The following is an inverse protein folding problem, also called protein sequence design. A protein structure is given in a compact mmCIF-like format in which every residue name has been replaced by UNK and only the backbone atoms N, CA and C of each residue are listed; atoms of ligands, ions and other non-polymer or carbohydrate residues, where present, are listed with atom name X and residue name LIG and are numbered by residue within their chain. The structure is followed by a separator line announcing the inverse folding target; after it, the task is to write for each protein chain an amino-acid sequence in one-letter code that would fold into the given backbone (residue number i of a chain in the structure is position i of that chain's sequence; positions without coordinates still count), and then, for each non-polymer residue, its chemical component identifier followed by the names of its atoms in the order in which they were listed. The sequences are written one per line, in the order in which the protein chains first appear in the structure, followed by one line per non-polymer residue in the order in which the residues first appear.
data_IF_178814968635
#
_entry.id   IF_178814968635
#
_cell.length_a   1.000
_cell.length_b   1.000
_cell.length_c   1.000
_cell.angle_alpha   90.00
_cell.angle_beta   90.00
_cell.angle_gamma   90.00
#
_symmetry.space_group_name_H-M   'P 1'
#
loop_
_entity.id
_entity.type
_entity.pdbx_description
1 polymer ?
#
# COMPACT_ATOMS: atom_id res chain seq x y z
N UNK A 1 -22.27 -17.86 -29.36
CA UNK A 1 -21.93 -18.52 -28.24
C UNK A 1 -22.15 -17.61 -27.11
N UNK A 2 -22.94 -17.78 -26.24
CA UNK A 2 -22.59 -16.45 -25.06
C UNK A 2 -21.92 -17.11 -23.82
N UNK A 3 -20.77 -16.94 -24.22
CA UNK A 3 -19.65 -17.77 -23.36
C UNK A 3 -19.49 -16.85 -22.07
N UNK A 4 -20.16 -17.38 -20.63
CA UNK A 4 -20.41 -17.08 -19.43
C UNK A 4 -18.99 -16.62 -19.20
N UNK A 5 -18.61 -15.55 -19.53
CA UNK A 5 -17.22 -14.87 -18.83
C UNK A 5 -16.99 -15.21 -17.53
N UNK A 6 -15.79 -15.75 -16.56
CA UNK A 6 -15.11 -15.97 -15.58
C UNK A 6 -15.16 -14.83 -14.97
N UNK A 7 -15.74 -14.79 -13.35
CA UNK A 7 -15.50 -13.43 -12.27
C UNK A 7 -14.29 -14.24 -11.90
N UNK A 8 -13.41 -13.33 -10.71
CA UNK A 8 -12.07 -13.41 -9.92
C UNK A 8 -12.17 -12.88 -9.04
N UNK A 9 -11.92 -13.12 -7.89
CA UNK A 9 -11.67 -12.34 -6.58
C UNK A 9 -10.52 -11.71 -6.83
N UNK A 10 -10.27 -10.63 -6.89
CA UNK A 10 -9.11 -9.64 -6.46
C UNK A 10 -9.04 -8.92 -5.58
N UNK A 11 -7.72 -9.86 -4.34
CA UNK A 11 -7.68 -8.72 -3.44
C UNK A 11 -6.80 -7.91 -3.77
N UNK A 12 -7.28 -6.53 -3.05
CA UNK A 12 -6.94 -5.34 -3.26
C UNK A 12 -6.05 -4.52 -2.07
N UNK A 13 -6.37 -5.03 -0.87
CA UNK A 13 -5.33 -4.45 -0.06
C UNK A 13 -6.23 -5.28 1.01
N UNK A 14 -4.58 -5.70 2.16
CA UNK A 14 -5.43 -6.83 3.34
C UNK A 14 -5.82 -5.21 4.64
N UNK A 15 -6.13 -6.30 5.84
CA UNK A 15 -6.76 -5.29 6.58
C UNK A 15 -5.01 -4.09 6.58
N UNK A 16 -5.46 -3.04 7.14
CA UNK A 16 -4.21 -1.93 7.83
C UNK A 16 -4.45 -2.17 9.25
N UNK A 17 -3.62 -1.62 9.68
CA UNK A 17 -3.26 -1.57 11.10
C UNK A 17 -2.21 -0.77 11.56
N UNK A 18 -2.21 0.69 12.33
CA UNK A 18 -0.97 1.29 12.83
C UNK A 18 -1.06 2.55 13.72
N UNK A 19 -0.35 3.12 14.28
CA UNK A 19 -0.28 4.35 15.08
C UNK A 19 0.67 5.23 14.85
N UNK A 20 0.04 6.03 14.60
CA UNK A 20 1.34 7.42 13.81
C UNK A 20 1.15 8.62 14.70
N UNK A 21 2.71 8.85 15.04
CA UNK A 21 3.50 9.54 16.13
C UNK A 21 3.43 10.69 15.40
N UNK A 22 3.71 11.93 15.93
CA UNK A 22 5.16 13.07 16.07
C UNK A 22 5.60 14.13 16.71
N UNK A 23 7.09 13.22 16.31
CA UNK A 23 7.63 13.37 17.71
C UNK A 23 7.78 12.62 18.66
N UNK A 24 7.14 11.66 18.58
CA UNK A 24 6.53 10.31 20.02
C UNK A 24 5.59 10.87 20.00
N UNK A 25 4.62 11.83 19.90
CA UNK A 25 3.63 12.09 20.78
C UNK A 25 2.39 11.50 19.73
N UNK A 26 1.35 11.20 20.16
CA UNK A 26 0.25 10.92 19.11
C UNK A 26 -0.91 11.59 18.20
N UNK A 27 -0.45 11.36 17.10
CA UNK A 27 -1.47 12.59 16.14
C UNK A 27 -3.08 11.97 16.37
N UNK A 28 -3.74 12.81 16.57
CA UNK A 28 -4.97 12.55 16.75
C UNK A 28 -5.94 13.34 15.66
N UNK A 29 -6.87 12.63 15.16
CA UNK A 29 -7.80 13.19 14.09
C UNK A 29 -7.62 13.56 12.77
N UNK A 30 -5.90 12.82 12.44
CA UNK A 30 -5.36 13.04 10.99
C UNK A 30 -6.28 11.85 10.42
N UNK A 31 -6.23 12.93 8.75
CA UNK A 31 -7.14 11.21 7.83
C UNK A 31 -5.85 10.71 7.46
N UNK A 32 -6.43 9.75 7.55
CA UNK A 32 -5.99 8.73 6.47
C UNK A 32 -6.59 8.56 5.25
N UNK A 33 -5.68 8.30 3.94
CA UNK A 33 -6.26 7.94 2.75
C UNK A 33 -5.70 6.86 2.14
N UNK A 34 -6.64 5.91 2.18
CA UNK A 34 -6.11 4.77 0.88
C UNK A 34 -6.90 4.57 -0.44
N UNK A 35 -5.98 4.67 -1.28
CA UNK A 35 -6.05 4.55 -3.12
C UNK A 35 -5.52 3.35 -3.43
N UNK A 36 -6.58 2.60 -4.34
CA UNK A 36 -6.24 1.13 -4.78
C UNK A 36 -6.51 0.94 -6.12
N UNK A 37 -5.51 0.60 -7.02
CA UNK A 37 -5.50 0.65 -8.28
C UNK A 37 -4.99 -1.03 -8.87
N UNK A 38 -6.26 -1.15 -9.67
CA UNK A 38 -5.98 -2.58 -9.96
C UNK A 38 -6.01 -2.41 -11.74
N UNK A 39 -5.50 -3.03 -12.85
CA UNK A 39 -4.65 -2.93 -13.69
C UNK A 39 -4.88 -1.35 -14.80
N UNK A 40 -4.20 -0.67 -13.84
CA UNK A 40 -4.08 0.60 -14.09
C UNK A 40 -5.69 1.58 -13.86
N UNK A 41 -6.26 1.14 -13.46
CA UNK A 41 -7.52 1.79 -13.15
C UNK A 41 -8.20 1.93 -11.51
N UNK A 42 -8.17 3.20 -11.03
CA UNK A 42 -8.61 3.39 -10.09
C UNK A 42 -10.01 2.36 -9.58
N UNK A 43 -9.56 1.92 -8.41
CA UNK A 43 -10.80 0.93 -7.39
C UNK A 43 -11.85 1.56 -6.94
N UNK A 44 -11.40 1.54 -5.60
CA UNK A 44 -11.32 2.40 -4.64
C UNK A 44 -10.91 3.44 -3.68
N UNK A 45 -11.34 4.13 -3.09
CA UNK A 45 -10.82 5.63 -2.03
C UNK A 45 -11.50 5.38 -1.60
N UNK A 46 -10.86 5.25 0.05
CA UNK A 46 -11.11 5.05 1.18
C UNK A 46 -10.89 5.57 2.08
N UNK A 47 -11.57 6.10 3.60
CA UNK A 47 -10.66 7.41 4.12
C UNK A 47 -11.34 6.77 5.80
N UNK A 48 -10.16 6.69 6.88
CA UNK A 48 -10.61 6.87 8.33
C UNK A 48 -9.57 7.63 8.90
N UNK A 49 -9.80 8.04 10.22
CA UNK A 49 -9.28 9.14 11.42
C UNK A 49 -8.74 8.29 12.25
N UNK A 50 -7.23 9.01 12.58
CA UNK A 50 -6.72 8.32 13.95
C UNK A 50 -7.63 8.56 15.47
N UNK A 51 -6.87 7.96 16.11
CA UNK A 51 -8.17 8.22 16.90
C UNK A 51 -6.93 8.90 18.33
N UNK A 52 -7.04 9.05 19.90
CA UNK A 52 -6.33 9.84 20.51
C UNK A 52 -5.04 9.33 20.73
N UNK A 53 -4.89 8.32 20.49
CA UNK A 53 -3.66 7.47 20.96
C UNK A 53 -3.08 7.39 19.45
N UNK A 54 -3.56 7.99 18.45
CA UNK A 54 -2.82 7.86 16.91
C UNK A 54 -2.94 6.80 16.05
N UNK A 55 -4.00 5.63 16.73
CA UNK A 55 -4.36 4.15 16.22
C UNK A 55 -5.51 4.71 15.21
N UNK A 56 -4.96 3.74 13.77
CA UNK A 56 -5.83 3.79 12.83
C UNK A 56 -6.31 2.26 12.43
N UNK A 57 -7.50 1.98 11.83
CA UNK A 57 -7.69 0.62 11.57
C UNK A 57 -8.41 1.29 9.64
N UNK A 58 -8.20 0.22 9.12
CA UNK A 58 -9.05 0.26 7.62
C UNK A 58 -9.57 -1.65 7.47
N UNK A 59 -10.71 -1.58 6.94
CA UNK A 59 -10.79 -3.04 6.66
C UNK A 59 -9.97 -3.70 4.91
N UNK A 60 -10.13 -4.84 5.29
CA UNK A 60 -9.42 -5.66 4.30
C UNK A 60 -10.31 -5.83 2.88
N UNK A 61 -9.88 -4.97 1.69
CA UNK A 61 -10.91 -4.63 0.60
C UNK A 61 -10.86 -5.81 -0.83
N UNK A 62 -11.57 -6.31 -0.97
CA UNK A 62 -11.68 -7.38 -2.25
C UNK A 62 -12.57 -7.31 -3.27
N UNK A 63 -12.24 -7.28 -4.53
CA UNK A 63 -13.71 -6.66 -5.47
C UNK A 63 -13.24 -8.15 -6.57
N UNK A 64 -14.68 -8.09 -6.81
CA UNK A 64 -14.72 -9.25 -7.81
C UNK A 64 -14.85 -8.47 -9.88
N UNK A 65 -13.79 -8.81 -10.44
CA UNK A 65 -13.49 -8.70 -11.78
C UNK A 65 -13.45 -9.51 -12.70
N UNK A 66 -13.55 -9.41 -14.12
CA UNK A 66 -13.05 -10.15 -15.02
C UNK A 66 -11.90 -10.12 -15.49
N UNK A 67 -11.07 -8.98 -15.48
CA UNK A 67 -9.67 -8.52 -16.17
C UNK A 67 -8.89 -9.42 -16.13
N UNK A 68 -8.81 -10.29 -14.65
CA UNK A 68 -7.91 -11.48 -14.90
C UNK A 68 -7.98 -12.56 -15.95
N UNK A 69 -9.61 -12.37 -16.69
CA UNK A 69 -9.73 -13.68 -17.68
C UNK A 69 -9.23 -13.21 -19.29
N UNK A 70 -8.34 -11.56 -19.33
CA UNK A 70 -7.55 -11.13 -20.31
C UNK A 70 -6.35 -11.41 -20.56
N UNK A 71 -6.05 -11.42 -21.51
CA UNK A 71 -4.86 -12.12 -22.01
C UNK A 71 -3.88 -10.85 -22.21
N UNK A 72 -4.78 -9.88 -22.28
CA UNK A 72 -3.73 -8.35 -22.81
C UNK A 72 -4.05 -7.15 -21.10
N UNK A 73 -4.15 -8.00 -20.31
CA UNK A 73 -4.18 -7.51 -18.68
C UNK A 73 -3.13 -7.98 -17.99
N UNK A 74 -2.01 -6.71 -17.45
CA UNK A 74 -1.26 -7.24 -16.69
C UNK A 74 -1.87 -7.39 -15.65
N UNK A 75 -2.28 -8.43 -14.68
CA UNK A 75 -2.04 -8.10 -12.83
C UNK A 75 -1.49 -7.68 -11.99
N UNK A 76 -1.83 -6.17 -11.52
CA UNK A 76 -0.86 -5.01 -10.76
C UNK A 76 -1.89 -4.59 -10.16
N UNK A 77 -1.66 -4.67 -8.71
CA UNK A 77 -2.54 -4.10 -7.85
C UNK A 77 -1.28 -3.05 -6.72
N UNK A 78 -2.10 -2.03 -6.86
CA UNK A 78 -1.62 -0.20 -6.70
C UNK A 78 -2.40 -0.02 -5.80
N UNK A 79 -0.95 -0.37 -4.31
CA UNK A 79 -1.32 0.21 -2.84
C UNK A 79 -0.95 1.81 -2.54
N UNK A 80 -1.95 2.71 -2.25
CA UNK A 80 -1.21 3.79 -1.53
C UNK A 80 -2.06 4.63 -0.60
N UNK A 81 -1.54 4.61 0.79
CA UNK A 81 -1.99 5.41 1.95
C UNK A 81 -1.11 6.16 2.11
N UNK A 82 -1.73 7.29 2.76
CA UNK A 82 -1.31 8.46 3.02
C UNK A 82 -2.03 9.49 4.08
N UNK A 83 -1.58 9.84 4.87
CA UNK A 83 -2.06 10.53 6.33
C UNK A 83 -1.82 12.16 6.10
N UNK A 84 -2.50 13.35 5.86
CA UNK A 84 -2.87 14.55 6.08
C UNK A 84 -2.67 14.92 7.35
N UNK A 85 -1.81 15.60 8.02
CA UNK A 85 -1.52 16.39 9.21
C UNK A 85 -1.02 17.54 8.67
N UNK A 86 -1.61 18.77 9.62
CA UNK A 86 -0.93 19.82 9.21
C UNK A 86 -0.73 20.69 7.82
N UNK A 87 -1.64 20.46 7.46
CA UNK A 87 -1.95 20.75 5.48
C UNK A 87 -0.49 19.82 4.85
N UNK A 88 0.07 18.70 5.57
CA UNK A 88 1.41 18.19 5.00
C UNK A 88 0.87 16.63 4.47
N UNK A 89 0.58 15.88 3.84
CA UNK A 89 0.56 14.53 2.97
C UNK A 89 1.89 14.03 3.37
N UNK A 90 2.10 12.94 4.73
CA UNK A 90 2.96 11.61 4.02
C UNK A 90 2.66 10.54 3.94
N UNK A 91 3.44 9.83 2.93
CA UNK A 91 3.13 8.03 2.19
C UNK A 91 3.45 7.37 3.49
N UNK A 92 2.55 6.84 4.24
CA UNK A 92 2.58 5.62 4.65
C UNK A 92 2.73 4.48 4.66
N UNK A 93 2.31 3.92 3.49
CA UNK A 93 2.55 3.15 2.33
C UNK A 93 2.68 3.67 0.97
N UNK A 94 3.38 3.27 -0.07
CA UNK A 94 3.07 3.07 -1.39
C UNK A 94 3.58 1.70 -2.39
N UNK A 95 3.41 0.82 -2.45
CA UNK A 95 4.09 -0.10 -3.09
C UNK A 95 2.89 -1.17 -4.11
N UNK A 96 3.56 -1.90 -5.00
CA UNK A 96 2.93 -2.43 -6.13
C UNK A 96 2.95 -3.94 -5.45
N UNK A 97 1.87 -4.68 -5.86
CA UNK A 97 1.88 -6.30 -6.07
C UNK A 97 1.43 -6.68 -7.57
N UNK A 98 2.46 -8.02 -7.68
CA UNK A 98 2.25 -8.46 -8.97
C UNK A 98 0.85 -9.65 -8.48
N UNK A 99 0.04 -9.58 -9.26
CA UNK A 99 -0.84 -10.70 -9.40
C UNK A 99 -2.07 -10.42 -8.68
N UNK A 100 -3.23 -11.15 -8.30
CA UNK A 100 -4.68 -10.88 -7.55
C UNK A 100 -4.97 -11.61 -6.49
N UNK A 101 -3.94 -12.16 -5.76
CA UNK A 101 -3.75 -13.28 -4.95
C UNK A 101 -2.98 -12.14 -3.34
N UNK A 102 -3.51 -12.50 -2.02
CA UNK A 102 -2.54 -11.85 -0.97
C UNK A 102 -1.16 -12.22 -0.83
N UNK A 103 -0.42 -11.60 -0.18
CA UNK A 103 1.19 -11.85 -0.07
C UNK A 103 1.03 -11.75 1.83
N UNK A 104 1.26 -12.82 2.24
CA UNK A 104 1.66 -12.54 3.63
C UNK A 104 2.91 -11.69 4.31
N UNK A 105 3.55 -11.29 3.68
CA UNK A 105 4.64 -10.43 3.89
C UNK A 105 4.21 -8.40 3.54
N UNK A 106 3.49 -8.63 3.02
CA UNK A 106 2.45 -7.29 2.24
C UNK A 106 1.42 -7.15 3.78
N UNK A 107 0.79 -8.34 4.00
CA UNK A 107 -0.72 -8.37 5.37
C UNK A 107 0.52 -8.08 6.50
N UNK A 108 1.59 -8.84 7.03
CA UNK A 108 2.21 -8.41 8.32
C UNK A 108 2.76 -7.20 8.22
N UNK A 109 2.87 -6.11 7.42
CA UNK A 109 3.34 -5.22 7.38
C UNK A 109 2.22 -3.89 7.54
N UNK A 110 0.99 -4.32 6.48
CA UNK A 110 0.12 -3.34 6.83
C UNK A 110 -0.49 -3.69 8.21
N UNK A 111 -0.58 -4.93 8.91
CA UNK A 111 -0.96 -4.81 10.14
C UNK A 111 -0.37 -4.18 11.36
N UNK A 112 1.19 -3.96 11.01
CA UNK A 112 1.76 -2.91 11.60
C UNK A 112 2.26 -1.87 11.43
N UNK A 113 1.38 -0.60 10.34
CA UNK A 113 2.01 0.12 9.55
C UNK A 113 1.92 1.59 10.53
N UNK A 114 3.01 1.16 11.62
CA UNK A 114 2.84 2.47 12.37
C UNK A 114 4.46 3.42 11.98
N UNK A 115 3.97 4.89 12.34
CA UNK A 115 5.29 6.15 11.91
C UNK A 115 5.13 6.71 12.84
N UNK A 116 5.85 7.65 12.55
CA UNK A 116 6.38 9.31 13.30
C UNK A 116 6.60 9.85 11.93
N UNK A 117 5.77 11.12 11.54
CA UNK A 117 5.44 12.21 10.81
C UNK A 117 6.82 12.73 10.59
N UNK A 118 7.70 12.86 11.59
CA UNK A 118 9.55 13.54 11.42
C UNK A 118 10.10 12.15 11.18
N UNK A 119 10.09 11.11 10.84
CA UNK A 119 10.55 10.57 10.43
C UNK A 119 10.88 10.57 8.33
N UNK A 120 12.21 10.67 8.18
CA UNK A 120 12.27 10.56 6.37
C UNK A 120 11.47 9.87 5.93
N UNK A 121 10.85 10.00 4.41
CA UNK A 121 10.50 9.36 3.53
C UNK A 121 11.78 8.45 2.95
N UNK A 122 11.44 7.45 3.15
CA UNK A 122 12.84 6.37 2.18
C UNK A 122 11.95 5.02 1.09
N UNK A 123 12.78 4.43 0.54
CA UNK A 123 12.32 3.70 -0.37
C UNK A 123 13.08 2.58 0.41
N UNK A 124 12.35 1.60 0.41
CA UNK A 124 12.48 0.25 1.13
C UNK A 124 12.14 -1.10 0.31
N UNK A 125 13.33 -2.35 0.49
CA UNK A 125 12.77 -3.44 -0.32
C UNK A 125 12.62 -4.40 1.27
N UNK A 126 11.94 -5.52 0.62
CA UNK A 126 11.45 -6.59 1.27
C UNK A 126 11.31 -8.06 0.85
N UNK A 127 11.86 -9.21 1.26
CA UNK A 127 11.30 -9.96 0.38
C UNK A 127 9.91 -11.02 0.25
N UNK A 128 10.25 -11.47 -1.29
CA UNK A 128 9.07 -12.30 -1.85
C UNK A 128 9.38 -13.84 -1.53
N UNK A 129 8.06 -14.18 -0.47
CA UNK A 129 8.62 -15.85 -0.46
C UNK A 129 8.23 -16.63 -1.37
N UNK A 130 7.35 -16.38 -2.37
CA UNK A 130 6.93 -17.06 -3.78
C UNK A 130 7.68 -16.49 -4.85
N UNK A 131 8.32 -15.61 -4.67
CA UNK A 131 10.06 -15.23 -6.01
C UNK A 131 10.79 -15.05 -5.18
N UNK A 132 11.43 -15.85 -4.72
CA UNK A 132 13.10 -14.97 -4.07
C UNK A 132 13.99 -13.78 -4.81
N UNK A 133 13.91 -13.94 -6.19
CA UNK A 133 14.41 -13.53 -7.31
C UNK A 133 13.73 -11.87 -7.65
N UNK A 134 12.87 -11.78 -6.99
CA UNK A 134 12.24 -10.25 -7.06
C UNK A 134 11.61 -10.18 -5.72
N UNK A 135 12.10 -9.26 -5.42
CA UNK A 135 11.71 -8.51 -3.79
C UNK A 135 10.85 -7.10 -4.33
N UNK A 136 9.56 -7.04 -3.03
CA UNK A 136 9.02 -6.16 -2.95
C UNK A 136 9.52 -4.85 -2.74
N UNK A 137 9.61 -3.74 -3.47
CA UNK A 137 9.61 -2.39 -3.25
C UNK A 137 8.38 -1.78 -2.54
N UNK A 138 8.86 -0.54 -1.74
CA UNK A 138 7.89 0.46 -1.63
C UNK A 138 8.67 1.80 -1.21
N UNK A 139 7.36 2.44 -0.31
CA UNK A 139 8.04 3.82 0.11
C UNK A 139 7.37 4.43 1.16
N UNK A 140 8.12 5.04 2.23
CA UNK A 140 7.13 5.00 3.18
C UNK A 140 8.15 5.78 4.36
N UNK A 141 7.18 6.34 5.37
CA UNK A 141 7.76 7.46 6.72
C UNK A 141 7.76 6.36 7.68
N UNK A 142 7.03 5.04 7.51
CA UNK A 142 6.82 3.43 8.53
C UNK A 142 7.97 3.12 8.44
N UNK A 143 8.72 2.27 9.25
CA UNK A 143 9.48 1.14 9.92
C UNK A 143 8.89 0.01 10.29
N UNK A 144 9.43 -0.97 9.71
CA UNK A 144 9.56 -2.56 10.41
C UNK A 144 11.09 -3.06 10.92
N UNK A 145 10.71 -3.91 11.92
CA UNK A 145 12.05 -4.27 12.50
C UNK A 145 12.59 -5.52 12.00
N UNK A 146 11.94 -6.21 11.09
CA UNK A 146 12.33 -7.31 9.89
C UNK A 146 11.90 -7.48 8.60
N UNK A 147 12.46 -8.12 7.62
CA UNK A 147 12.56 -7.68 6.11
C UNK A 147 12.05 -6.06 5.55
N UNK A 148 13.18 -5.34 5.91
CA UNK A 148 13.31 -4.08 5.80
C UNK A 148 14.59 -3.26 5.48
N UNK A 149 14.60 -3.33 3.76
CA UNK A 149 16.01 -2.77 3.88
C UNK A 149 15.86 -1.36 3.37
N UNK A 150 16.84 -0.59 3.90
CA UNK A 150 16.84 0.93 2.59
C UNK A 150 17.16 0.96 1.89
N UNK A 151 17.23 1.88 0.89
CA UNK A 151 17.74 1.70 -0.40
C UNK A 151 17.80 3.11 -1.08
N UNK A 152 18.80 4.10 -1.64
CA UNK A 152 18.68 5.18 -2.23
C UNK A 152 18.64 4.84 -3.46
N UNK A 153 18.05 5.02 -4.18
CA UNK A 153 18.23 5.18 -6.10
C UNK A 153 18.45 6.59 -6.08
N UNK A 154 19.91 6.25 -6.58
CA UNK A 154 20.46 7.56 -7.19
C UNK A 154 19.42 8.01 -8.40
N UNK A 155 19.30 9.11 -8.25
CA UNK A 155 18.31 9.79 -8.91
C UNK A 155 18.04 9.74 -10.62
N UNK A 156 17.23 8.43 -10.47
CA UNK A 156 16.60 7.72 -11.78
C UNK A 156 15.33 8.37 -11.94
N UNK A 157 15.28 9.89 -12.78
CA UNK A 157 14.48 10.61 -12.94
C UNK A 157 13.21 9.58 -13.59
N UNK A 158 11.87 9.97 -13.42
CA UNK A 158 10.95 9.77 -13.80
C UNK A 158 10.12 7.98 -14.01
N UNK A 159 10.77 7.21 -12.99
CA UNK A 159 10.01 5.85 -12.77
C UNK A 159 8.54 5.68 -12.35
N UNK A 160 7.90 7.21 -11.51
CA UNK A 160 6.73 7.27 -10.59
C UNK A 160 5.81 8.53 -11.21
N UNK A 161 6.76 8.98 -12.23
CA UNK A 161 5.79 10.82 -12.73
C UNK A 161 4.73 10.08 -13.35
N UNK A 162 4.85 8.67 -13.97
CA UNK A 162 3.83 8.91 -15.34
C UNK A 162 3.01 7.97 -14.92
N UNK A 163 1.76 7.97 -13.30
CA UNK A 163 0.58 7.57 -12.96
C UNK A 163 -0.08 8.79 -12.56
N UNK A 164 -0.05 10.03 -12.74
CA UNK A 164 -0.88 10.62 -12.40
C UNK A 164 -1.92 11.16 -13.35
#
# INVERSE_FOLDING_TARGET
MVGLMKKYDVHMCSEVKGCILNNGEPVNGARIRRELTYAHSAVEIDETVTDANGHFSMPEILITSKKPGDMFVHDVVLQRITILSNEETYVLWNTKQLGIEPFKEIEEKLLTLNGDLSSQEVRFTFPNKKNPSLEFDGLSICRWENDFEVFELEESEGYFSDFV
#
